data_IF_911454294969
#
_entry.id   IF_911454294969
#
_cell.length_a   1.000
_cell.length_b   1.000
_cell.length_c   1.000
_cell.angle_alpha   90.00
_cell.angle_beta   90.00
_cell.angle_gamma   90.00
#
_symmetry.space_group_name_H-M   'P 1'
#
loop_
_entity.id
_entity.type
_entity.pdbx_description
1 polymer ?
#
# COMPACT_ATOMS: atom_id res chain seq x y z
N UNK A 1 -7.63 0.43 -16.87
CA UNK A 1 -5.95 1.18 -17.05
C UNK A 1 -6.00 2.10 -18.51
N UNK A 2 -6.07 3.82 -17.95
CA UNK A 2 -5.90 4.32 -19.62
C UNK A 2 -4.61 5.02 -20.12
N UNK A 3 -3.72 4.02 -19.37
CA UNK A 3 -2.25 4.11 -19.20
C UNK A 3 -1.58 4.93 -19.05
N UNK A 4 -2.03 5.68 -18.18
CA UNK A 4 -1.64 6.43 -16.77
C UNK A 4 -1.07 5.75 -15.60
N UNK A 5 -0.09 5.57 -14.92
CA UNK A 5 0.78 4.80 -14.12
C UNK A 5 0.56 5.29 -12.63
N UNK A 6 -0.27 4.97 -11.18
CA UNK A 6 -0.27 5.78 -10.08
C UNK A 6 1.02 5.52 -9.75
N UNK A 7 1.31 6.04 -9.28
CA UNK A 7 2.52 6.15 -7.78
C UNK A 7 2.02 6.18 -6.38
N UNK A 8 3.21 6.22 -5.27
CA UNK A 8 2.38 6.21 -3.85
C UNK A 8 2.98 7.93 -3.76
N UNK A 9 3.76 8.57 -4.56
CA UNK A 9 3.91 9.90 -4.75
C UNK A 9 2.63 10.64 -4.68
N UNK A 10 1.94 10.45 -6.24
CA UNK A 10 -0.19 11.09 -6.04
C UNK A 10 -1.05 10.48 -5.27
N UNK A 11 -0.80 9.05 -4.69
CA UNK A 11 -2.15 8.49 -3.81
C UNK A 11 -2.36 8.51 -2.78
N UNK A 12 -0.73 8.97 -2.01
CA UNK A 12 -0.69 8.90 -0.96
C UNK A 12 -1.40 9.85 -0.33
N UNK A 13 -0.76 11.72 -0.14
CA UNK A 13 -1.38 12.68 -0.19
C UNK A 13 -2.75 12.88 0.07
N UNK A 14 -3.16 11.94 -1.17
CA UNK A 14 -4.84 12.06 -1.37
C UNK A 14 -5.37 11.13 -0.36
N UNK A 15 -4.92 9.88 0.28
CA UNK A 15 -5.14 8.75 0.93
C UNK A 15 -5.54 9.64 2.49
N UNK A 16 -4.03 10.33 2.58
CA UNK A 16 -3.97 10.71 4.19
C UNK A 16 -4.94 11.95 4.59
N UNK A 17 -5.05 12.77 3.48
CA UNK A 17 -6.60 13.95 3.95
C UNK A 17 -7.36 13.37 3.30
N UNK A 18 -7.97 12.32 2.99
CA UNK A 18 -9.36 11.38 2.69
C UNK A 18 -9.46 11.31 4.56
N UNK A 19 -8.58 10.68 5.30
CA UNK A 19 -9.06 10.50 6.42
C UNK A 19 -8.32 11.48 7.85
N UNK A 20 -8.37 12.83 7.47
CA UNK A 20 -7.53 13.69 7.71
C UNK A 20 -6.52 13.82 8.29
N UNK A 21 -5.33 13.20 8.34
CA UNK A 21 -4.01 12.22 8.39
C UNK A 21 -3.45 13.33 8.14
N UNK A 22 -2.19 13.98 8.77
CA UNK A 22 -1.48 14.80 8.57
C UNK A 22 -0.01 13.97 8.21
N UNK A 23 0.35 14.37 7.17
CA UNK A 23 1.93 13.73 6.80
C UNK A 23 2.78 14.27 7.29
N UNK A 24 3.96 13.79 8.11
CA UNK A 24 5.01 14.17 8.78
C UNK A 24 5.91 14.85 7.31
N UNK A 25 6.80 15.92 7.70
CA UNK A 25 7.84 16.15 7.18
C UNK A 25 9.18 16.25 8.14
N UNK A 26 10.21 15.44 8.02
CA UNK A 26 10.31 14.38 6.49
C UNK A 26 9.70 13.30 7.25
N UNK A 27 8.99 12.58 6.31
CA UNK A 27 8.32 11.62 6.14
C UNK A 27 9.15 10.03 6.63
N UNK A 28 10.44 10.28 6.22
CA UNK A 28 11.03 9.19 6.44
C UNK A 28 12.20 9.40 7.05
N UNK A 29 12.09 9.76 8.64
CA UNK A 29 13.81 10.73 9.02
C UNK A 29 14.74 9.32 9.31
N UNK A 30 14.66 8.46 9.39
CA UNK A 30 15.73 7.23 9.40
C UNK A 30 15.79 6.86 8.33
N UNK A 31 15.66 7.20 7.14
CA UNK A 31 16.27 6.81 5.88
C UNK A 31 15.90 5.54 5.00
N UNK A 32 14.38 5.64 5.25
CA UNK A 32 13.71 5.74 4.08
C UNK A 32 13.73 4.53 3.11
N UNK A 33 14.71 3.37 3.67
CA UNK A 33 15.52 1.98 2.95
C UNK A 33 15.83 0.77 3.94
N UNK A 34 16.14 -0.57 2.84
CA UNK A 34 16.24 -1.54 3.74
C UNK A 34 16.87 -1.57 4.84
N UNK A 35 16.85 -2.73 6.28
CA UNK A 35 17.82 -2.37 7.09
C UNK A 35 17.78 -1.25 8.41
N UNK A 36 17.10 -0.07 7.52
CA UNK A 36 16.96 1.23 8.54
C UNK A 36 16.01 1.07 9.44
N UNK A 37 15.95 1.97 10.86
CA UNK A 37 15.60 1.85 11.75
C UNK A 37 13.38 2.16 11.17
N UNK A 38 13.17 2.62 10.33
CA UNK A 38 12.03 2.33 9.95
C UNK A 38 11.29 3.99 10.66
N UNK A 39 10.18 4.22 11.13
CA UNK A 39 9.18 5.50 11.11
C UNK A 39 9.56 5.06 12.77
N UNK A 40 9.74 6.36 13.36
CA UNK A 40 10.21 6.46 15.09
C UNK A 40 9.72 5.20 15.72
N UNK A 41 9.12 4.87 16.82
CA UNK A 41 9.50 3.77 17.20
C UNK A 41 8.13 2.75 16.66
N UNK A 42 8.07 2.52 15.25
CA UNK A 42 7.07 1.57 14.78
C UNK A 42 8.16 0.95 14.07
N UNK A 43 7.49 -0.75 14.28
CA UNK A 43 8.30 -1.91 13.90
C UNK A 43 8.61 -1.42 12.03
N UNK A 44 9.49 -1.68 11.62
CA UNK A 44 9.84 -1.88 10.47
C UNK A 44 9.94 -2.96 10.10
N UNK A 45 10.06 -3.51 8.65
CA UNK A 45 10.55 -4.76 7.91
C UNK A 45 11.49 -4.60 7.19
N UNK A 46 11.71 -5.91 6.71
CA UNK A 46 13.39 -6.12 5.56
C UNK A 46 13.51 -7.64 5.52
N UNK A 47 12.52 -8.02 4.46
CA UNK A 47 12.76 -9.41 3.71
C UNK A 47 13.15 -9.81 2.56
N UNK A 48 14.39 -10.24 2.45
CA UNK A 48 15.04 -10.73 1.19
C UNK A 48 14.24 -11.83 0.94
N UNK A 49 13.99 -11.42 -0.41
CA UNK A 49 13.56 -12.88 -1.12
C UNK A 49 14.65 -13.26 -1.70
N UNK A 50 14.21 -14.62 -2.15
CA UNK A 50 15.12 -15.85 -2.87
C UNK A 50 14.68 -15.81 -4.54
N UNK A 51 14.47 -14.93 -4.91
CA UNK A 51 13.86 -15.41 -6.52
C UNK A 51 14.87 -13.94 -6.88
N UNK A 52 15.28 -14.24 -8.52
CA UNK A 52 15.83 -13.61 -9.11
C UNK A 52 15.31 -12.26 -9.31
N UNK A 53 15.57 -10.56 -9.33
CA UNK A 53 14.86 -9.99 -9.74
C UNK A 53 14.09 -9.76 -11.46
N UNK A 54 12.72 -9.37 -10.83
CA UNK A 54 11.86 -9.46 -12.49
C UNK A 54 12.96 -8.59 -13.84
N UNK A 55 14.01 -7.69 -13.32
CA UNK A 55 15.09 -6.91 -14.47
C UNK A 55 15.61 -7.86 -14.77
N UNK A 56 16.60 -9.39 -14.59
CA UNK A 56 17.36 -10.05 -14.83
C UNK A 56 16.32 -10.61 -16.58
N UNK A 57 15.31 -10.99 -16.25
CA UNK A 57 14.50 -11.48 -17.88
C UNK A 57 14.56 -10.79 -18.91
N UNK A 58 15.25 -9.30 -18.84
CA UNK A 58 15.31 -8.17 -19.87
C UNK A 58 16.58 -7.87 -19.83
N UNK A 59 17.41 -7.82 -18.79
CA UNK A 59 19.38 -7.37 -18.22
C UNK A 59 20.05 -7.26 -19.69
N UNK A 60 20.07 -8.50 -20.15
CA UNK A 60 20.87 -8.37 -21.68
C UNK A 60 20.30 -7.55 -22.81
N UNK A 61 19.21 -7.71 -22.84
CA UNK A 61 18.57 -6.77 -24.04
C UNK A 61 18.53 -5.76 -23.89
N UNK A 62 18.56 -4.93 -22.47
CA UNK A 62 18.63 -3.76 -21.99
C UNK A 62 19.85 -3.21 -21.61
N UNK A 63 21.20 -4.16 -21.69
CA UNK A 63 22.53 -4.19 -21.80
C UNK A 63 23.14 -3.53 -20.43
N UNK A 64 22.47 -4.10 -19.74
CA UNK A 64 22.36 -3.80 -18.08
C UNK A 64 22.62 -5.62 -17.07
N UNK A 65 23.14 -6.50 -17.79
CA UNK A 65 23.44 -7.48 -16.97
C UNK A 65 24.16 -7.98 -16.03
N UNK A 66 25.32 -7.13 -16.12
CA UNK A 66 26.11 -6.51 -14.89
C UNK A 66 25.94 -5.81 -13.73
N UNK A 67 24.99 -5.03 -13.61
CA UNK A 67 24.06 -4.12 -13.20
C UNK A 67 23.87 -4.60 -11.76
N UNK A 68 23.53 -4.34 -10.49
CA UNK A 68 23.34 -4.35 -9.39
C UNK A 68 22.00 -4.95 -8.95
N UNK A 69 21.31 -4.30 -9.60
CA UNK A 69 19.90 -3.82 -9.64
C UNK A 69 19.08 -5.06 -10.44
N UNK A 70 19.90 -5.70 -11.60
CA UNK A 70 19.54 -6.88 -12.08
C UNK A 70 20.02 -7.87 -11.64
N UNK A 71 21.27 -7.74 -10.58
CA UNK A 71 21.55 -9.46 -10.09
C UNK A 71 21.38 -9.66 -8.87
N UNK A 72 20.90 -8.60 -7.71
CA UNK A 72 20.53 -8.41 -6.33
C UNK A 72 19.44 -9.17 -6.10
N UNK A 73 19.12 -9.41 -5.09
CA UNK A 73 18.11 -10.75 -4.65
C UNK A 73 16.45 -9.34 -4.39
N UNK A 74 15.73 -9.52 -4.84
CA UNK A 74 15.22 -8.23 -4.41
C UNK A 74 13.83 -8.19 -3.30
N UNK A 75 14.03 -6.63 -2.47
CA UNK A 75 13.13 -6.69 -1.09
C UNK A 75 12.03 -6.44 -0.76
N UNK A 76 11.55 -6.73 0.08
CA UNK A 76 10.28 -6.40 0.35
C UNK A 76 10.19 -5.29 1.74
N UNK A 77 10.60 -4.03 1.50
CA UNK A 77 10.53 -3.18 2.72
C UNK A 77 9.66 -2.21 2.94
N UNK A 78 9.35 -2.14 4.17
CA UNK A 78 8.35 -1.29 4.82
C UNK A 78 8.81 -0.52 6.12
N UNK A 79 8.75 0.74 5.92
CA UNK A 79 8.80 1.78 7.27
C UNK A 79 8.23 1.30 8.78
N UNK A 80 7.31 1.16 8.23
CA UNK A 80 6.23 0.48 9.13
C UNK A 80 5.33 -0.63 8.87
N UNK A 81 5.85 -2.01 9.90
CA UNK A 81 5.41 -3.24 8.75
C UNK A 81 3.56 -3.19 9.39
N UNK A 82 2.72 -3.37 8.88
CA UNK A 82 1.45 -3.29 9.08
C UNK A 82 0.68 -5.04 9.80
N UNK A 83 1.59 -6.14 9.19
CA UNK A 83 1.32 -6.76 10.23
C UNK A 83 1.69 -6.91 11.63
N UNK A 84 2.48 -6.36 12.05
CA UNK A 84 3.55 -6.25 13.46
C UNK A 84 2.42 -4.81 13.67
N UNK A 85 2.36 -3.61 13.31
CA UNK A 85 1.57 -2.59 13.75
C UNK A 85 -0.09 -3.24 14.22
N UNK A 86 -0.65 -4.36 13.17
CA UNK A 86 -1.93 -4.52 13.38
C UNK A 86 -2.14 -5.25 15.04
N UNK A 87 -1.12 -5.97 15.26
CA UNK A 87 -0.67 -6.91 16.47
C UNK A 87 -0.64 -6.11 17.92
N UNK A 88 -0.26 -4.57 17.84
CA UNK A 88 -0.27 -3.88 18.80
C UNK A 88 -0.84 -3.35 19.52
N UNK A 89 -0.90 -3.74 21.29
CA UNK A 89 -2.10 -3.32 21.98
C UNK A 89 -2.85 -1.69 21.57
N UNK A 90 -2.04 -0.87 21.75
CA UNK A 90 -2.51 0.35 21.47
C UNK A 90 -3.37 0.23 19.90
N UNK A 91 -3.18 -0.07 18.86
CA UNK A 91 -4.11 -0.15 17.54
C UNK A 91 -4.75 -0.66 17.33
N UNK A 92 -4.66 -2.24 18.55
CA UNK A 92 -6.13 -3.20 18.25
C UNK A 92 -7.17 -2.17 19.62
N UNK A 93 -6.80 -1.47 20.80
CA UNK A 93 -7.27 -0.95 21.85
C UNK A 93 -8.40 0.50 21.11
N UNK A 94 -7.65 0.77 19.74
CA UNK A 94 -8.24 1.94 19.10
C UNK A 94 -9.36 1.44 18.25
N UNK A 95 -8.80 0.11 17.54
CA UNK A 95 -9.91 -0.51 16.42
C UNK A 95 -10.77 -0.98 17.41
N UNK A 96 -11.25 -1.38 18.61
CA UNK A 96 -12.20 -1.54 19.48
C UNK A 96 -13.37 -0.94 19.90
N UNK A 97 -12.48 0.48 20.20
CA UNK A 97 -13.38 1.89 20.63
C UNK A 97 -14.03 2.23 18.91
N UNK A 98 -13.76 2.51 17.94
CA UNK A 98 -14.14 2.78 16.80
C UNK A 98 -15.39 1.52 16.19
N UNK A 99 -14.74 0.35 16.15
CA UNK A 99 -15.73 -0.61 16.07
C UNK A 99 -16.72 -0.97 16.97
N UNK A 100 -16.65 -0.29 18.46
CA UNK A 100 -17.82 -0.52 18.90
C UNK A 100 -18.74 0.66 19.07
N UNK A 101 -18.28 1.78 18.54
CA UNK A 101 -18.81 3.20 18.31
C UNK A 101 -19.76 3.04 17.43
N UNK A 102 -18.78 2.65 15.72
CA UNK A 102 -19.79 2.51 14.67
C UNK A 102 -20.70 1.41 14.82
N UNK A 103 -20.39 -0.59 14.85
CA UNK A 103 -20.75 -1.43 15.54
C UNK A 103 -20.21 -2.02 14.01
N UNK A 104 -18.41 -1.82 13.85
CA UNK A 104 -18.51 -2.62 12.87
C UNK A 104 -18.48 -3.71 12.60
N UNK A 105 -18.11 -4.43 11.74
CA UNK A 105 -17.61 -6.33 11.52
C UNK A 105 -16.31 -6.39 12.27
N UNK A 106 -16.32 -7.05 13.10
CA UNK A 106 -14.83 -7.62 13.54
C UNK A 106 -14.28 -8.64 12.77
N UNK A 107 -14.90 -9.03 12.28
CA UNK A 107 -14.46 -10.02 11.39
C UNK A 107 -13.67 -9.55 9.92
N UNK A 108 -13.84 -8.04 9.50
CA UNK A 108 -12.77 -8.07 8.76
C UNK A 108 -11.58 -7.74 9.06
N UNK A 109 -11.20 -7.15 10.71
CA UNK A 109 -10.73 -7.03 10.89
C UNK A 109 -9.38 -8.26 11.39
N UNK A 110 -9.93 -8.97 11.81
CA UNK A 110 -10.03 -10.76 12.07
C UNK A 110 -8.72 -11.21 10.59
N UNK A 111 -9.84 -10.61 9.62
CA UNK A 111 -9.43 -12.12 8.36
C UNK A 111 -8.63 -10.70 7.77
N UNK A 112 -8.30 -9.43 7.61
CA UNK A 112 -7.43 -8.56 7.06
C UNK A 112 -6.12 -9.09 6.69
N UNK A 113 -5.52 -9.00 5.83
CA UNK A 113 -4.56 -9.98 4.78
C UNK A 113 -3.19 -8.73 5.13
N UNK A 114 -2.81 -8.83 6.01
CA UNK A 114 -1.91 -7.92 6.40
C UNK A 114 -0.47 -8.25 6.24
N UNK A 115 -0.26 -9.48 5.59
CA UNK A 115 0.59 -9.90 5.40
C UNK A 115 0.76 -9.77 3.27
N UNK A 116 -0.63 -9.49 2.85
CA UNK A 116 -0.73 -9.67 1.65
C UNK A 116 -0.19 -7.50 1.37
N UNK A 117 -0.49 -6.94 2.13
CA UNK A 117 -0.20 -5.52 2.28
C UNK A 117 1.06 -5.34 2.34
N UNK A 118 2.20 -6.07 3.51
CA UNK A 118 3.44 -6.20 3.64
C UNK A 118 4.28 -6.46 1.91
N UNK A 119 3.88 -7.11 1.58
CA UNK A 119 4.01 -8.10 -0.05
C UNK A 119 3.97 -6.85 -0.90
N UNK A 120 2.51 -6.60 -0.83
CA UNK A 120 2.43 -5.40 -2.16
C UNK A 120 2.89 -4.15 -2.00
N UNK A 121 2.84 -3.30 -1.20
CA UNK A 121 3.65 -1.81 -0.50
C UNK A 121 4.98 -2.15 -0.23
N UNK A 122 6.00 -3.26 -0.24
CA UNK A 122 6.69 -3.35 0.56
C UNK A 122 8.06 -3.81 -0.69
N UNK A 123 7.55 -4.16 -1.77
CA UNK A 123 8.48 -4.41 -2.81
C UNK A 123 9.53 -3.43 -3.34
N UNK A 124 10.32 -3.66 -3.75
CA UNK A 124 11.35 -2.37 -4.30
C UNK A 124 11.22 -2.19 -5.80
N UNK A 125 10.64 -2.88 -6.38
CA UNK A 125 10.13 -3.04 -7.77
C UNK A 125 7.99 -3.20 -8.36
N UNK A 126 8.24 -1.97 -9.33
CA UNK A 126 6.69 -2.04 -10.04
C UNK A 126 6.34 -2.86 -10.71
N UNK A 127 5.04 -3.18 -10.73
CA UNK A 127 4.22 -4.00 -11.98
C UNK A 127 3.15 -2.73 -12.70
N UNK A 128 3.77 -2.61 -13.90
CA UNK A 128 3.21 -1.65 -14.80
C UNK A 128 2.60 -3.06 -16.02
N UNK A 129 1.14 -3.00 -16.37
CA UNK A 129 0.45 -3.24 -17.15
C UNK A 129 0.13 -2.94 -18.09
N UNK A 130 -0.04 -3.69 -19.50
CA UNK A 130 -0.36 -2.51 -20.88
C UNK A 130 -1.67 -2.90 -21.26
N UNK A 131 -2.58 -1.96 -21.25
CA UNK A 131 -3.83 -2.41 -22.01
C UNK A 131 -4.31 -2.83 -23.74
N UNK A 132 -2.84 -2.15 -24.20
CA UNK A 132 -2.95 -1.92 -25.50
C UNK A 132 -3.52 -3.35 -26.77
N UNK A 133 -3.52 -4.66 -26.11
CA UNK A 133 -3.67 -5.29 -26.54
C UNK A 133 -5.37 -5.34 -26.65
N UNK A 134 -5.88 -5.29 -25.65
CA UNK A 134 -7.12 -5.44 -25.41
C UNK A 134 -8.07 -4.02 -25.98
N UNK A 135 -7.56 -2.76 -25.78
CA UNK A 135 -7.97 -1.87 -27.02
C UNK A 135 -7.76 -2.13 -28.41
N UNK A 136 -6.48 -2.39 -28.94
CA UNK A 136 -6.65 -2.70 -30.36
C UNK A 136 -7.90 -4.06 -30.77
N UNK A 137 -8.13 -4.86 -29.65
CA UNK A 137 -9.40 -5.82 -29.71
C UNK A 137 -10.64 -5.07 -29.58
N UNK A 138 -10.57 -3.53 -29.18
CA UNK A 138 -12.24 -2.75 -28.92
C UNK A 138 -12.05 -2.47 -27.90
N UNK A 139 -11.84 -3.42 -26.73
CA UNK A 139 -12.18 -2.28 -25.66
C UNK A 139 -11.67 -1.26 -25.35
N UNK A 140 -12.64 -0.06 -24.99
CA UNK A 140 -12.55 1.37 -24.61
C UNK A 140 -12.58 1.10 -22.96
N UNK A 141 -12.92 1.02 -22.60
CA UNK A 141 -13.15 1.00 -21.08
C UNK A 141 -11.80 1.37 -19.75
N UNK A 142 -12.43 2.45 -19.29
CA UNK A 142 -11.08 3.04 -18.30
C UNK A 142 -12.18 2.99 -16.88
N UNK A 143 -10.90 3.49 -15.68
CA UNK A 143 -11.87 3.95 -14.84
C UNK A 143 -10.37 4.52 -13.93
N UNK A 144 -10.40 5.77 -13.40
CA UNK A 144 -9.55 6.61 -12.73
C UNK A 144 -9.48 5.83 -11.46
N UNK A 145 -7.59 5.70 -11.37
CA UNK A 145 -7.61 4.75 -10.18
C UNK A 145 -8.31 5.13 -8.58
N UNK A 146 -7.85 6.47 -8.16
CA UNK A 146 -8.50 7.34 -7.11
C UNK A 146 -10.20 7.53 -7.08
N UNK A 147 -10.65 7.49 -8.31
CA UNK A 147 -12.10 7.25 -8.16
C UNK A 147 -12.73 6.22 -8.06
N UNK A 148 -12.06 5.22 -8.23
CA UNK A 148 -12.30 3.62 -8.00
C UNK A 148 -11.75 3.37 -6.50
N UNK A 149 -10.65 3.85 -5.89
CA UNK A 149 -10.60 3.74 -4.60
C UNK A 149 -11.64 4.24 -3.52
N UNK A 150 -12.34 5.46 -3.77
CA UNK A 150 -13.04 6.30 -3.41
C UNK A 150 -14.39 5.80 -3.05
N UNK A 151 -14.90 4.66 -4.64
CA UNK A 151 -15.49 3.94 -4.07
C UNK A 151 -15.92 2.94 -3.73
N UNK A 152 -15.18 2.28 -3.77
CA UNK A 152 -14.25 1.12 -2.62
C UNK A 152 -14.19 1.43 -1.33
N UNK A 153 -13.49 2.57 -1.00
CA UNK A 153 -14.16 2.72 0.49
C UNK A 153 -15.44 3.34 0.95
N UNK A 154 -16.07 4.32 0.22
CA UNK A 154 -17.74 4.28 0.30
C UNK A 154 -18.57 3.06 0.56
N UNK A 155 -18.47 1.76 -0.61
CA UNK A 155 -18.75 0.68 -0.14
C UNK A 155 -18.42 0.10 1.06
N UNK A 156 -17.40 -0.10 1.48
CA UNK A 156 -17.00 -0.71 2.77
C UNK A 156 -17.55 0.54 3.92
N UNK A 157 -17.98 1.73 4.32
CA UNK A 157 -17.96 2.30 5.04
C UNK A 157 -19.88 2.12 5.32
N UNK A 158 -20.67 1.89 3.76
CA UNK A 158 -21.59 1.26 4.05
C UNK A 158 -21.84 0.08 4.11
N UNK A 159 -21.11 -0.84 4.23
CA UNK A 159 -21.10 -2.07 4.97
C UNK A 159 -20.97 -2.39 5.88
N UNK A 160 -20.54 -1.52 6.51
CA UNK A 160 -20.05 -1.63 7.82
C UNK A 160 -18.38 -2.23 8.33
N UNK A 161 -17.77 -2.09 7.35
CA UNK A 161 -16.36 -2.51 7.09
C UNK A 161 -15.41 -1.49 8.17
N UNK A 162 -15.61 0.06 7.81
CA UNK A 162 -14.91 0.45 8.12
C UNK A 162 -16.35 2.06 8.94
N UNK A 163 -15.92 2.62 8.94
CA UNK A 163 -16.44 4.17 10.01
C UNK A 163 -16.78 5.01 8.87
N UNK A 164 -18.33 5.50 9.29
CA UNK A 164 -18.84 6.90 8.05
C UNK A 164 -17.43 7.91 8.08
N UNK A 165 -16.70 8.23 7.00
CA UNK A 165 -15.89 8.94 7.07
C UNK A 165 -16.06 10.80 7.47
N UNK A 166 -17.53 10.85 7.29
CA UNK A 166 -18.26 12.15 8.20
C UNK A 166 -18.50 12.31 9.40
N UNK A 167 -18.72 10.87 9.88
CA UNK A 167 -18.84 10.83 11.34
C UNK A 167 -17.31 10.59 11.62
N UNK A 168 -16.22 10.08 11.30
CA UNK A 168 -14.86 9.96 11.83
C UNK A 168 -14.61 10.70 12.12
N UNK A 169 -14.49 11.92 11.03
CA UNK A 169 -13.38 13.35 10.85
C UNK A 169 -13.90 14.21 11.72
N UNK A 170 -15.63 14.26 11.89
CA UNK A 170 -16.90 15.01 13.02
C UNK A 170 -16.19 14.57 15.08
N UNK A 171 -15.71 13.59 14.66
CA UNK A 171 -16.01 12.36 16.56
C UNK A 171 -14.26 12.81 16.84
N UNK A 172 -13.51 12.72 16.00
CA UNK A 172 -11.64 13.17 15.87
C UNK A 172 -11.45 14.35 15.24
#
# INVERSE_FOLDING_TARGET
MNGDTESFQNLWPRLASRFGCKIPDPMFPNGGVPHTKGFKNYESSTIQLRNKPPLKASASALGISSDPAAENSPTLFLQVDPEKWAKREDVNNAWCKLRDMYRLDQKAWDKATWDFLVMTLGRDWNCVGSMSKARKLGWTGYADTWDELEKTFETLEDQGVLPPLDRLKHDF
#
